data_IF_077839903883
#
_entry.id   IF_077839903883
#
_cell.length_a   1.000
_cell.length_b   1.000
_cell.length_c   1.000
_cell.angle_alpha   90.00
_cell.angle_beta   90.00
_cell.angle_gamma   90.00
#
_symmetry.space_group_name_H-M   'P 1'
#
loop_
_entity.id
_entity.type
_entity.pdbx_description
1 polymer ?
#
# COMPACT_ATOMS: atom_id res chain seq x y z
N UNK A 1 14.14 14.42 4.11
CA UNK A 1 13.04 12.91 4.66
C UNK A 1 14.17 12.13 4.66
N UNK A 2 14.20 11.74 6.06
CA UNK A 2 14.95 10.39 6.46
C UNK A 2 14.56 9.10 6.35
N UNK A 3 12.96 8.75 6.53
CA UNK A 3 12.10 8.29 6.51
C UNK A 3 10.92 7.79 6.43
N UNK A 4 9.82 6.81 6.33
CA UNK A 4 8.43 7.14 6.89
C UNK A 4 8.09 5.88 8.43
N UNK A 5 7.13 6.20 8.60
CA UNK A 5 6.74 5.34 9.39
C UNK A 5 5.21 4.68 9.95
N UNK A 6 4.27 5.39 8.91
CA UNK A 6 2.51 5.09 8.67
C UNK A 6 2.30 5.24 7.36
N UNK A 7 1.42 5.12 6.75
CA UNK A 7 0.58 5.21 5.49
C UNK A 7 0.78 4.03 4.86
N UNK A 8 1.31 4.71 3.61
CA UNK A 8 2.00 3.58 2.35
C UNK A 8 3.30 2.60 2.96
N UNK A 9 3.32 2.52 3.99
CA UNK A 9 4.81 1.78 4.36
C UNK A 9 3.70 0.37 5.23
N UNK A 10 2.43 0.74 5.44
CA UNK A 10 1.34 -0.85 5.67
C UNK A 10 1.29 -1.72 5.00
N UNK A 11 1.72 -1.55 3.60
CA UNK A 11 1.65 -2.78 2.46
C UNK A 11 2.07 -1.82 1.16
N UNK A 12 2.50 -2.85 0.16
CA UNK A 12 3.35 -2.28 -0.42
C UNK A 12 5.25 -1.85 -0.35
N UNK A 13 5.71 -2.42 0.56
CA UNK A 13 6.54 -1.70 1.09
C UNK A 13 7.95 -1.46 0.46
N UNK A 14 8.31 -2.91 -0.37
CA UNK A 14 8.90 -3.06 -1.47
C UNK A 14 9.24 -1.69 -2.37
N UNK A 15 7.92 -1.62 -2.88
CA UNK A 15 7.97 -0.54 -3.62
C UNK A 15 7.93 0.70 -3.26
N UNK A 16 7.26 1.23 -1.48
CA UNK A 16 7.74 2.45 -0.84
C UNK A 16 8.69 2.59 -0.17
N UNK A 17 9.82 1.28 0.07
CA UNK A 17 11.60 1.59 -0.33
C UNK A 17 11.91 2.11 -1.37
N UNK A 18 11.76 1.34 -2.45
CA UNK A 18 12.09 1.83 -3.80
C UNK A 18 12.07 3.52 -4.00
N UNK A 19 10.93 3.85 -3.55
CA UNK A 19 9.99 5.56 -3.78
C UNK A 19 11.36 6.22 -2.65
N UNK A 20 11.34 5.86 -1.47
CA UNK A 20 12.06 6.60 -0.48
C UNK A 20 13.50 6.56 -1.20
N UNK A 21 14.38 5.55 -2.13
CA UNK A 21 15.89 5.46 -2.61
C UNK A 21 15.69 6.63 -3.67
N UNK A 22 14.41 6.39 -4.13
CA UNK A 22 14.50 7.87 -5.45
C UNK A 22 14.56 8.87 -4.84
N UNK A 23 13.86 9.45 -3.77
CA UNK A 23 13.52 10.79 -2.99
C UNK A 23 15.05 10.83 -2.57
N UNK A 24 15.53 9.63 -2.36
CA UNK A 24 17.14 9.59 -1.12
C UNK A 24 17.97 10.48 -1.91
N UNK A 25 17.92 10.09 -3.38
CA UNK A 25 19.03 9.93 -4.66
C UNK A 25 18.45 11.23 -4.71
N UNK A 26 16.99 11.90 -5.11
CA UNK A 26 16.94 13.85 -5.63
C UNK A 26 17.87 14.72 -4.47
N UNK A 27 17.84 14.22 -3.29
CA UNK A 27 18.29 14.92 -2.49
C UNK A 27 20.02 15.11 -2.33
N UNK A 28 20.67 14.02 -2.88
CA UNK A 28 21.91 13.85 -3.26
C UNK A 28 22.63 14.69 -4.47
N UNK A 29 21.52 14.28 -5.08
CA UNK A 29 22.47 15.10 -6.30
C UNK A 29 21.70 16.38 -6.72
N UNK A 30 20.67 16.80 -6.01
CA UNK A 30 20.08 18.18 -6.48
C UNK A 30 19.19 17.63 -7.84
N UNK A 31 19.47 17.18 -8.77
CA UNK A 31 18.33 16.31 -9.41
C UNK A 31 16.76 15.71 -9.11
N UNK A 32 15.94 16.34 -9.77
CA UNK A 32 14.88 16.35 -9.24
C UNK A 32 13.87 15.62 -10.01
N UNK A 33 13.73 14.16 -10.16
CA UNK A 33 12.86 13.51 -11.31
C UNK A 33 11.27 14.03 -11.09
N UNK A 34 10.85 14.47 -12.14
CA UNK A 34 9.43 15.02 -12.31
C UNK A 34 8.18 14.17 -12.43
N UNK A 35 8.90 12.69 -12.20
CA UNK A 35 7.81 11.75 -12.39
C UNK A 35 7.49 11.53 -10.52
N UNK A 36 8.37 11.81 -9.86
CA UNK A 36 7.96 12.29 -8.30
C UNK A 36 6.59 12.77 -8.09
N UNK A 37 6.47 13.62 -8.61
CA UNK A 37 4.76 14.30 -8.97
C UNK A 37 3.97 14.16 -8.92
N UNK A 38 3.72 13.34 -10.37
CA UNK A 38 3.13 12.19 -10.73
C UNK A 38 2.54 10.69 -9.64
N UNK A 39 3.49 10.66 -9.08
CA UNK A 39 4.06 9.28 -8.40
C UNK A 39 2.89 9.61 -7.05
N UNK A 40 3.15 10.71 -6.37
CA UNK A 40 2.43 11.48 -5.36
C UNK A 40 1.17 11.17 -5.53
N UNK A 41 0.35 11.74 -6.43
CA UNK A 41 -0.84 11.56 -6.61
C UNK A 41 -1.46 10.06 -6.57
N UNK A 42 -0.68 9.52 -7.28
CA UNK A 42 -1.31 7.71 -7.21
C UNK A 42 -0.89 7.05 -6.09
N UNK A 43 0.36 7.51 -5.31
CA UNK A 43 0.46 7.05 -4.29
C UNK A 43 -0.68 7.38 -3.26
N UNK A 44 -1.23 8.65 -2.99
CA UNK A 44 -2.25 9.10 -2.42
C UNK A 44 -3.81 8.95 -2.99
N UNK A 45 -4.29 8.36 -3.80
CA UNK A 45 -5.05 7.33 -4.46
C UNK A 45 -5.13 6.22 -3.78
N UNK A 46 -3.75 5.12 -4.32
CA UNK A 46 -3.99 3.74 -3.06
C UNK A 46 -4.35 4.12 -1.69
N UNK A 47 -3.22 4.77 -1.22
CA UNK A 47 -3.89 4.89 0.06
C UNK A 47 -4.83 5.81 0.70
N UNK A 48 -5.78 6.60 -0.36
CA UNK A 48 -7.24 6.62 -0.12
C UNK A 48 -8.54 5.38 0.13
N UNK A 49 -8.01 4.49 -0.94
CA UNK A 49 -8.39 3.21 -0.58
C UNK A 49 -8.18 2.37 0.42
N UNK A 50 -7.17 2.29 0.46
CA UNK A 50 -6.51 1.36 1.43
C UNK A 50 -6.48 1.58 2.92
N UNK A 51 -6.65 3.36 3.41
CA UNK A 51 -7.35 3.78 4.49
C UNK A 51 -8.46 3.79 4.45
N UNK A 52 -9.29 4.04 3.94
CA UNK A 52 -10.68 4.26 3.41
C UNK A 52 -11.21 5.39 4.01
N UNK A 53 -10.54 6.57 2.80
CA UNK A 53 -10.40 7.84 3.68
C UNK A 53 -12.02 8.49 3.24
N UNK A 54 -12.66 7.62 2.52
CA UNK A 54 -14.12 8.06 2.06
C UNK A 54 -15.43 7.77 3.62
N UNK A 55 -15.00 7.20 4.22
CA UNK A 55 -15.52 6.52 5.37
C UNK A 55 -14.61 6.86 6.85
N UNK A 56 -14.26 7.98 6.58
CA UNK A 56 -13.69 8.42 7.49
C UNK A 56 -12.52 7.61 8.48
N UNK A 57 -11.67 6.67 7.92
CA UNK A 57 -11.09 5.83 7.78
C UNK A 57 -11.68 4.40 8.64
N UNK A 58 -13.29 4.15 9.06
CA UNK A 58 -13.44 3.48 9.59
C UNK A 58 -13.08 1.87 9.25
N UNK A 59 -12.61 1.68 7.84
CA UNK A 59 -12.19 -0.02 7.20
C UNK A 59 -10.56 0.37 7.44
N UNK A 60 -10.06 1.14 8.12
CA UNK A 60 -8.43 1.19 7.86
C UNK A 60 -7.57 0.22 8.04
N UNK A 61 -8.23 -0.31 9.38
CA UNK A 61 -6.96 -1.67 9.48
C UNK A 61 -7.58 -2.77 8.18
N UNK A 62 -9.03 -3.16 8.48
CA UNK A 62 -9.29 -3.94 7.48
C UNK A 62 -8.91 -3.96 6.24
N UNK A 63 -9.06 -3.02 5.41
CA UNK A 63 -8.36 -2.49 4.29
C UNK A 63 -6.93 -3.31 3.88
N UNK A 64 -5.74 -2.53 4.89
CA UNK A 64 -4.56 -2.90 4.78
C UNK A 64 -4.55 -4.73 5.01
N UNK A 65 -5.61 -5.01 5.88
CA UNK A 65 -5.53 -6.70 6.21
C UNK A 65 -6.36 -7.09 5.11
N UNK A 66 -6.90 -7.16 4.25
CA UNK A 66 -7.34 -7.28 2.85
C UNK A 66 -5.92 -6.93 1.51
N UNK A 67 -5.07 -6.57 1.62
CA UNK A 67 -3.78 -6.13 0.83
C UNK A 67 -3.30 -7.74 1.49
N UNK A 68 -2.53 -7.30 2.41
CA UNK A 68 -2.01 -8.76 2.55
C UNK A 68 -2.85 -9.85 2.64
N UNK A 69 -4.04 -10.08 2.39
CA UNK A 69 -4.81 -11.56 2.66
C UNK A 69 -4.47 -11.86 0.61
N UNK A 70 -4.73 -10.83 0.09
CA UNK A 70 -4.44 -10.60 -1.50
C UNK A 70 -3.33 -11.26 -1.77
N UNK A 71 -2.46 -11.06 -1.30
CA UNK A 71 -0.80 -11.43 -1.22
C UNK A 71 -0.38 -12.99 -0.47
N UNK A 72 -1.35 -13.15 -0.03
CA UNK A 72 -0.89 -14.21 0.65
C UNK A 72 -0.44 -14.12 1.91
N UNK A 73 -0.13 -13.17 2.88
CA UNK A 73 0.48 -13.07 4.00
C UNK A 73 -0.34 -13.10 4.98
N UNK A 74 -1.70 -13.05 4.85
CA UNK A 74 -2.74 -13.24 6.08
C UNK A 74 -3.80 -14.21 5.14
N UNK A 75 -4.72 -15.20 6.17
CA UNK A 75 -5.48 -16.10 5.57
C UNK A 75 -7.09 -14.77 5.34
N UNK A 76 -7.04 -14.19 6.06
CA UNK A 76 -8.12 -13.25 6.07
C UNK A 76 -8.05 -11.99 6.77
N UNK A 77 -9.10 -11.16 7.08
CA UNK A 77 -9.06 -9.69 7.48
C UNK A 77 -9.42 -9.58 8.42
N UNK A 78 -9.35 -10.35 10.10
CA UNK A 78 -9.43 -10.18 10.85
C UNK A 78 -8.99 -8.99 11.59
N UNK A 79 -9.62 -7.94 12.35
CA UNK A 79 -9.33 -7.00 13.15
C UNK A 79 -9.60 -7.68 14.91
N UNK A 80 -8.61 -6.80 15.69
CA UNK A 80 -8.70 -7.01 16.77
C UNK A 80 -10.23 -6.58 17.44
N UNK A 81 -11.07 -5.72 17.13
CA UNK A 81 -12.58 -5.73 17.28
C UNK A 81 -12.92 -6.30 16.11
N UNK A 82 -14.10 -7.17 16.86
CA UNK A 82 -15.16 -8.07 16.05
C UNK A 82 -15.77 -7.20 14.58
N UNK A 83 -16.52 -6.29 15.05
CA UNK A 83 -16.90 -5.59 14.14
C UNK A 83 -16.38 -4.39 13.32
N UNK A 84 -14.89 -4.65 13.15
CA UNK A 84 -14.34 -3.87 12.49
C UNK A 84 -13.66 -4.95 11.48
N UNK A 85 -14.45 -4.13 9.80
CA UNK A 85 -14.27 -4.89 8.46
C UNK A 85 -14.13 -3.56 7.70
N UNK A 86 -14.21 -4.44 6.54
CA UNK A 86 -14.07 -3.41 4.82
C UNK A 86 -15.35 -2.93 5.04
N UNK A 87 -15.41 -1.40 4.79
CA UNK A 87 -16.73 -0.39 4.94
C UNK A 87 -17.61 -0.46 3.31
N UNK A 88 -18.69 -0.46 3.07
CA UNK A 88 -19.14 -0.35 2.13
C UNK A 88 -18.27 0.25 1.04
N UNK A 89 -18.01 -0.51 -0.29
CA UNK A 89 -17.52 -0.15 -1.36
C UNK A 89 -16.13 0.14 -1.47
N UNK A 90 -15.48 -0.31 -0.69
CA UNK A 90 -13.83 0.03 0.04
C UNK A 90 -13.66 -1.21 -1.07
N UNK A 91 -14.20 -2.20 -0.50
CA UNK A 91 -13.42 -3.41 -1.46
C UNK A 91 -13.43 -3.25 -2.73
N UNK A 92 -14.30 -2.28 -4.01
CA UNK A 92 -14.44 -2.54 -5.28
C UNK A 92 -13.04 -1.19 -5.61
N UNK A 93 -13.20 -0.25 -4.48
CA UNK A 93 -11.88 0.56 -4.68
C UNK A 93 -10.43 0.01 -4.46
N UNK A 94 -10.17 -0.75 -3.53
CA UNK A 94 -8.97 -1.57 -3.31
C UNK A 94 -8.92 -2.62 -4.93
N UNK A 95 -9.94 -3.10 -5.54
CA UNK A 95 -9.87 -3.82 -6.85
C UNK A 95 -9.54 -2.42 -7.45
N UNK A 96 -10.15 -1.55 -7.82
CA UNK A 96 -9.90 -0.23 -8.89
C UNK A 96 -8.18 0.13 -8.61
N UNK A 97 -7.43 -0.04 -7.57
CA UNK A 97 -6.34 0.84 -7.78
C UNK A 97 -5.09 -0.29 -7.83
N UNK A 98 -5.81 -1.41 -7.46
CA UNK A 98 -4.66 -2.56 -8.13
C UNK A 98 -5.11 -2.66 -9.57
N UNK A 99 -5.90 -1.95 -10.10
CA UNK A 99 -6.15 -2.20 -11.71
C UNK A 99 -5.02 -1.05 -12.25
N UNK A 100 -5.35 0.17 -11.37
CA UNK A 100 -4.97 1.37 -12.18
C UNK A 100 -3.63 2.10 -11.76
N UNK A 101 -3.09 0.96 -10.79
CA UNK A 101 -1.56 1.40 -10.16
C UNK A 101 -1.11 0.16 -9.99
N UNK A 102 -0.78 -0.58 -10.64
CA UNK A 102 -0.53 -2.14 -10.55
C UNK A 102 0.78 -2.20 -10.73
N UNK A 103 1.55 -1.45 -11.22
CA UNK A 103 3.03 -1.13 -11.02
C UNK A 103 3.60 -0.93 -10.29
N UNK A 104 2.77 -0.11 -8.87
CA UNK A 104 3.27 0.00 -7.37
C UNK A 104 2.56 -0.75 -6.72
N UNK A 105 2.39 -2.05 -7.06
CA UNK A 105 1.79 -3.70 -6.26
C UNK A 105 3.29 -3.96 -6.08
N UNK A 106 3.59 -4.97 -5.19
CA UNK A 106 4.81 -5.60 -4.67
C UNK A 106 4.43 -7.04 -5.11
N UNK A 107 3.09 -7.16 -5.59
CA UNK A 107 2.79 -8.43 -5.99
C UNK A 107 3.55 -9.74 -6.05
N UNK A 108 4.19 -9.82 -7.05
CA UNK A 108 5.66 -10.34 -7.81
C UNK A 108 6.54 -11.07 -7.16
N UNK A 109 6.69 -9.81 -6.19
CA UNK A 109 7.89 -10.17 -4.76
C UNK A 109 7.71 -10.85 -3.88
N UNK A 110 6.70 -10.51 -3.37
CA UNK A 110 5.83 -11.22 -2.23
C UNK A 110 5.42 -12.51 -2.69
N UNK A 111 5.12 -12.89 -3.78
CA UNK A 111 4.70 -14.36 -4.41
C UNK A 111 6.13 -15.29 -4.60
N UNK A 112 6.93 -14.07 -5.19
CA UNK A 112 8.86 -15.21 -5.05
C UNK A 112 9.48 -15.81 -3.63
N UNK A 113 8.99 -14.98 -2.65
CA UNK A 113 9.44 -15.16 -1.33
C UNK A 113 8.24 -16.07 -0.36
N UNK A 114 6.68 -16.10 -0.54
CA UNK A 114 5.98 -16.27 0.31
C UNK A 114 6.65 -17.55 1.15
N UNK A 115 6.71 -18.85 0.28
CA UNK A 115 6.74 -20.17 0.23
C UNK A 115 8.08 -20.01 1.67
N UNK A 116 9.26 -19.18 1.33
CA UNK A 116 10.42 -19.28 2.18
C UNK A 116 9.57 -18.20 3.85
N UNK A 117 8.99 -17.17 3.19
CA UNK A 117 8.48 -16.22 5.02
C UNK A 117 7.50 -17.05 5.58
N UNK A 118 6.75 -18.18 5.15
CA UNK A 118 6.09 -18.77 6.08
C UNK A 118 6.24 -20.10 5.98
N UNK A 119 7.55 -20.27 5.93
CA UNK A 119 7.89 -22.17 6.56
C UNK A 119 8.45 -22.06 7.46
#
# INVERSE_FOLDING_TARGET
>A
IRGGLLGHWSVWVKSAVEQLERIHRSIETGDVDFDLLALDSRVTDCNSAFFDVANDFAGVIAGCHEVLRRQGLLEGIWCLNKDETLSPGQAAEIDRIYRDHADLADDAFIKANLTRWLA
#
